data_IF_222198291418
#
_entry.id   IF_222198291418
#
_cell.length_a   1.000
_cell.length_b   1.000
_cell.length_c   1.000
_cell.angle_alpha   90.00
_cell.angle_beta   90.00
_cell.angle_gamma   90.00
#
_symmetry.space_group_name_H-M   'P 1'
#
loop_
_entity.id
_entity.type
_entity.pdbx_description
1 polymer ?
#
# COMPACT_ATOMS: atom_id res chain seq x y z
N UNK A 1 7.46 -22.95 4.76
CA UNK A 1 7.72 -22.15 5.97
C UNK A 1 6.35 -20.72 5.82
N UNK A 2 5.84 -21.12 7.47
CA UNK A 2 4.73 -19.76 7.69
C UNK A 2 5.55 -19.43 8.73
N UNK A 3 5.11 -17.83 7.85
CA UNK A 3 5.99 -16.21 8.79
C UNK A 3 5.16 -16.57 10.26
N UNK A 4 4.50 -17.60 10.66
CA UNK A 4 3.82 -17.67 11.70
C UNK A 4 5.41 -18.55 12.74
N UNK A 5 6.31 -18.82 11.97
CA UNK A 5 7.15 -20.00 12.98
C UNK A 5 8.62 -18.64 13.00
N UNK A 6 8.50 -17.62 12.54
CA UNK A 6 9.45 -16.59 12.59
C UNK A 6 9.54 -15.67 13.96
N UNK A 7 7.72 -15.48 14.54
CA UNK A 7 7.74 -14.66 15.52
C UNK A 7 8.28 -15.63 17.25
N UNK A 8 8.31 -16.87 16.78
CA UNK A 8 8.35 -17.67 17.85
C UNK A 8 9.79 -17.33 18.03
N UNK A 9 10.94 -17.35 17.29
CA UNK A 9 12.21 -17.47 17.74
C UNK A 9 12.83 -16.21 18.86
N UNK A 10 11.99 -15.27 18.01
CA UNK A 10 12.58 -13.48 18.47
C UNK A 10 12.36 -13.57 20.18
N UNK A 11 11.35 -14.67 20.85
CA UNK A 11 11.25 -14.53 22.08
C UNK A 11 12.44 -15.50 23.09
N UNK A 12 13.23 -16.26 22.43
CA UNK A 12 14.26 -17.23 23.62
C UNK A 12 15.27 -16.47 23.74
N UNK A 13 16.16 -15.09 23.33
CA UNK A 13 16.95 -14.38 23.47
C UNK A 13 17.29 -13.69 24.79
N UNK A 14 16.26 -13.62 25.76
CA UNK A 14 16.25 -12.69 26.68
C UNK A 14 16.43 -13.54 28.26
N UNK A 15 16.56 -14.75 27.95
CA UNK A 15 16.41 -15.74 28.95
C UNK A 15 17.40 -16.54 29.59
N UNK A 16 18.86 -15.87 29.32
CA UNK A 16 20.04 -15.77 29.66
C UNK A 16 20.94 -15.29 30.09
N UNK A 17 21.25 -14.26 31.07
CA UNK A 17 22.20 -13.57 31.84
C UNK A 17 22.45 -13.26 33.08
N UNK A 18 23.42 -13.89 33.73
CA UNK A 18 23.37 -13.96 35.14
C UNK A 18 23.48 -12.71 35.91
N UNK A 19 23.26 -12.15 36.94
CA UNK A 19 23.19 -10.64 37.69
C UNK A 19 24.02 -11.17 38.45
N UNK A 20 25.28 -10.18 38.74
CA UNK A 20 26.25 -9.90 39.72
C UNK A 20 25.65 -9.05 40.98
N UNK A 21 25.84 -8.95 42.40
CA UNK A 21 25.49 -8.52 43.35
C UNK A 21 26.30 -7.18 43.93
N UNK A 22 25.75 -6.46 44.90
CA UNK A 22 25.81 -5.06 44.89
C UNK A 22 26.93 -4.87 46.22
N UNK A 23 27.19 -3.93 46.13
CA UNK A 23 27.54 -3.08 47.09
C UNK A 23 27.48 -1.98 47.73
N UNK A 24 27.35 -1.52 48.73
CA UNK A 24 26.47 -1.13 50.04
C UNK A 24 26.97 1.06 50.22
N UNK A 25 26.94 1.56 50.50
CA UNK A 25 26.47 3.00 51.08
C UNK A 25 27.32 2.83 52.42
N UNK A 26 28.16 3.69 51.94
CA UNK A 26 29.01 4.78 53.13
C UNK A 26 28.78 6.07 53.58
N UNK A 27 28.53 7.12 53.78
CA UNK A 27 28.43 8.44 54.57
C UNK A 27 30.21 8.85 55.23
N UNK A 28 30.04 10.17 55.21
CA UNK A 28 30.74 11.31 55.60
C UNK A 28 32.21 12.05 55.31
N UNK A 29 32.44 12.89 54.73
CA UNK A 29 33.16 14.10 55.88
C UNK A 29 33.08 15.24 55.54
N UNK A 30 32.89 16.31 55.53
CA UNK A 30 33.26 17.93 55.15
C UNK A 30 34.69 17.82 55.48
N UNK A 31 35.37 18.79 55.00
CA UNK A 31 36.79 19.55 55.03
C UNK A 31 37.03 20.60 54.12
N UNK A 32 36.83 22.34 54.67
CA UNK A 32 36.96 23.14 54.25
C UNK A 32 39.21 23.19 53.83
N UNK A 33 39.43 23.66 53.26
CA UNK A 33 40.27 24.70 53.12
C UNK A 33 41.35 25.73 51.90
N UNK A 34 41.10 26.48 51.83
CA UNK A 34 41.43 27.06 50.96
C UNK A 34 42.78 27.11 49.78
N UNK A 35 43.03 27.22 48.46
CA UNK A 35 43.92 27.73 48.24
C UNK A 35 43.98 28.05 46.81
N UNK A 36 44.23 29.65 46.50
CA UNK A 36 44.25 30.22 45.53
C UNK A 36 45.72 29.39 44.49
N UNK A 37 45.01 28.82 43.12
CA UNK A 37 45.89 28.87 41.87
C UNK A 37 44.99 29.08 40.47
N UNK A 38 45.54 30.33 40.01
CA UNK A 38 45.07 30.52 38.69
C UNK A 38 45.42 29.46 37.60
N UNK A 39 44.58 28.51 37.35
CA UNK A 39 44.78 27.85 36.01
C UNK A 39 43.97 28.61 34.96
N UNK A 40 44.71 29.14 34.01
CA UNK A 40 44.80 29.41 32.89
C UNK A 40 44.14 27.85 31.97
N UNK A 41 42.89 27.57 31.81
CA UNK A 41 42.84 26.39 30.44
C UNK A 41 43.26 27.30 29.58
N UNK A 42 43.98 26.73 29.28
CA UNK A 42 44.72 27.54 27.94
C UNK A 42 44.02 26.02 26.50
N UNK A 43 43.15 26.06 25.99
CA UNK A 43 42.31 25.68 24.59
C UNK A 43 43.77 25.33 24.14
N UNK A 44 43.83 23.91 24.13
CA UNK A 44 44.81 23.41 22.86
C UNK A 44 44.06 23.90 21.66
N UNK A 45 44.69 24.48 20.88
CA UNK A 45 44.30 24.49 19.20
C UNK A 45 44.99 23.53 18.46
N UNK A 46 44.01 22.51 18.05
CA UNK A 46 44.45 21.55 17.25
C UNK A 46 45.20 22.25 15.76
N UNK A 47 47.18 22.24 15.93
CA UNK A 47 47.41 22.67 14.05
C UNK A 47 46.73 21.88 13.48
N UNK A 48 45.71 22.61 12.28
CA UNK A 48 45.22 22.61 11.13
C UNK A 48 46.19 21.68 10.23
N UNK A 49 46.32 20.66 10.32
CA UNK A 49 46.76 19.91 9.21
C UNK A 49 46.97 20.62 7.54
N UNK A 50 47.88 21.42 7.41
CA UNK A 50 47.90 21.92 6.18
C UNK A 50 47.72 21.34 5.08
N UNK A 51 47.42 20.04 4.83
CA UNK A 51 47.09 19.40 3.15
C UNK A 51 45.83 18.13 3.26
N UNK A 52 45.01 19.09 3.31
CA UNK A 52 43.47 18.91 3.21
C UNK A 52 42.34 19.59 3.89
N UNK A 53 42.25 20.74 3.57
CA UNK A 53 41.66 22.26 4.47
C UNK A 53 41.18 22.48 2.94
N UNK A 54 39.88 21.93 2.25
CA UNK A 54 38.73 22.70 1.84
C UNK A 54 37.78 23.82 2.66
N UNK A 55 38.72 24.94 3.14
CA UNK A 55 37.55 25.60 3.56
C UNK A 55 36.38 25.24 3.21
N UNK A 56 35.47 24.86 3.61
CA UNK A 56 33.88 24.56 3.34
C UNK A 56 33.23 26.11 3.80
N UNK A 57 34.06 26.46 5.08
CA UNK A 57 33.17 27.63 5.90
C UNK A 57 33.41 28.51 5.02
N UNK A 58 32.01 29.31 3.96
CA UNK A 58 31.93 30.39 3.40
C UNK A 58 31.46 30.20 1.63
N UNK A 59 31.65 28.71 1.35
CA UNK A 59 31.24 28.77 -0.01
C UNK A 59 29.16 28.80 0.19
N UNK A 60 28.85 29.85 -0.22
CA UNK A 60 26.96 30.12 -0.13
C UNK A 60 26.66 28.77 -1.42
N UNK A 61 27.14 28.21 -2.41
CA UNK A 61 26.15 26.83 -2.97
C UNK A 61 25.99 26.04 -2.09
N UNK A 62 26.80 25.76 -0.87
CA UNK A 62 26.92 24.55 -0.13
C UNK A 62 25.49 24.91 1.34
N UNK A 63 25.75 26.49 1.52
CA UNK A 63 24.65 26.23 2.70
C UNK A 63 23.03 26.48 2.70
N UNK A 64 22.76 24.66 2.43
CA UNK A 64 21.50 24.73 2.63
C UNK A 64 20.30 24.51 3.82
N UNK A 65 20.91 24.73 5.21
CA UNK A 65 20.02 24.39 6.57
C UNK A 65 19.48 25.48 6.62
N UNK A 66 19.48 26.45 6.30
CA UNK A 66 17.88 27.55 6.16
C UNK A 66 17.19 27.23 5.95
N UNK A 67 17.22 26.56 4.73
CA UNK A 67 15.52 25.71 4.44
C UNK A 67 15.00 24.69 5.05
N UNK A 68 15.49 23.94 6.15
CA UNK A 68 14.73 22.99 6.66
C UNK A 68 15.30 23.43 8.38
N UNK A 69 15.81 24.29 9.04
CA UNK A 69 15.60 24.79 10.21
C UNK A 69 15.05 24.53 11.30
N UNK A 70 13.59 25.48 10.13
CA UNK A 70 11.93 25.34 10.89
C UNK A 70 11.04 24.23 11.02
N UNK A 71 10.36 23.90 11.56
CA UNK A 71 8.92 23.15 11.78
C UNK A 71 8.19 23.24 10.21
N UNK A 72 7.79 24.87 9.67
CA UNK A 72 7.12 25.33 8.86
C UNK A 72 8.04 24.84 7.52
N UNK A 73 9.01 25.33 7.57
CA UNK A 73 10.28 25.51 6.46
C UNK A 73 10.34 23.66 6.30
N UNK A 74 10.67 23.05 6.83
CA UNK A 74 10.53 21.43 6.29
C UNK A 74 9.66 21.27 5.94
N UNK A 75 8.15 21.51 6.07
CA UNK A 75 6.76 21.23 5.69
C UNK A 75 6.94 22.13 4.06
N UNK A 76 7.52 23.21 4.12
CA UNK A 76 7.49 23.62 2.66
C UNK A 76 8.03 22.73 1.81
N UNK A 77 9.20 22.34 1.85
CA UNK A 77 9.94 21.18 0.90
C UNK A 77 9.19 20.50 0.40
N UNK A 78 7.82 20.01 1.03
CA UNK A 78 7.21 18.95 0.14
C UNK A 78 6.27 19.39 -1.34
N UNK A 79 6.52 18.97 -2.28
CA UNK A 79 5.72 19.36 -3.35
C UNK A 79 4.53 19.03 -3.43
N UNK A 80 4.20 17.84 -2.42
CA UNK A 80 2.71 17.57 -1.72
C UNK A 80 3.22 16.73 -0.01
N UNK A 81 1.63 18.00 0.43
CA UNK A 81 1.08 17.12 1.99
C UNK A 81 0.29 16.30 1.97
N UNK A 82 0.73 15.01 2.57
CA UNK A 82 -0.52 14.12 2.72
C UNK A 82 -1.99 14.66 3.53
N UNK A 83 -2.91 14.47 2.73
CA UNK A 83 -4.29 15.03 2.86
C UNK A 83 -5.59 13.54 3.41
N UNK A 84 -6.39 13.85 4.16
CA UNK A 84 -7.50 12.25 3.92
C UNK A 84 -7.95 12.13 2.68
N UNK A 85 -8.29 12.96 1.78
CA UNK A 85 -8.81 12.50 0.21
C UNK A 85 -7.98 11.48 -0.56
N UNK A 86 -6.36 12.06 -0.23
CA UNK A 86 -6.06 10.82 -0.92
C UNK A 86 -5.59 9.35 -0.82
N UNK A 87 -6.64 9.25 0.52
CA UNK A 87 -6.17 7.57 1.04
C UNK A 87 -7.82 7.12 0.34
N UNK A 88 -7.14 5.47 0.03
CA UNK A 88 -8.16 4.75 -0.60
C UNK A 88 -8.25 3.15 0.32
N UNK A 89 -9.32 3.17 1.45
CA UNK A 89 -9.02 1.95 2.08
C UNK A 89 -9.73 0.48 1.62
N UNK A 90 -8.40 -0.07 1.44
CA UNK A 90 -8.75 -1.67 1.10
C UNK A 90 -9.87 -2.53 1.72
N UNK A 91 -10.89 -3.09 1.64
CA UNK A 91 -11.89 -4.12 2.41
C UNK A 91 -12.03 -5.15 1.29
N UNK A 92 -12.05 -6.24 2.18
CA UNK A 92 -12.05 -7.84 2.17
C UNK A 92 -13.75 -8.35 2.45
N UNK A 93 -14.32 -8.41 1.37
CA UNK A 93 -16.13 -8.82 1.29
C UNK A 93 -16.20 -10.22 1.68
N UNK A 94 -16.46 -11.03 1.98
CA UNK A 94 -17.26 -11.87 2.36
C UNK A 94 -18.48 -12.24 1.17
N UNK A 95 -18.69 -13.33 1.03
CA UNK A 95 -20.20 -14.05 0.77
C UNK A 95 -21.03 -14.37 1.59
N UNK A 96 -20.25 -14.49 3.69
CA UNK A 96 -21.12 -14.75 4.59
C UNK A 96 -21.59 -13.59 5.02
N UNK A 97 -23.19 -13.34 5.27
CA UNK A 97 -23.59 -11.98 5.31
C UNK A 97 -23.30 -11.50 6.90
N UNK A 98 -22.96 -12.26 8.02
CA UNK A 98 -22.85 -11.14 9.07
C UNK A 98 -21.12 -12.08 9.40
N UNK A 99 -20.59 -11.97 8.05
CA UNK A 99 -18.91 -12.83 8.71
C UNK A 99 -17.92 -11.45 9.65
N UNK A 100 -17.61 -11.41 10.85
CA UNK A 100 -16.12 -10.87 11.09
C UNK A 100 -14.80 -11.47 11.16
N UNK A 101 -14.30 -11.57 10.72
CA UNK A 101 -13.24 -12.74 10.88
C UNK A 101 -11.43 -12.07 10.67
N UNK A 102 -10.93 -11.86 11.66
CA UNK A 102 -9.22 -10.95 11.83
C UNK A 102 -8.55 -11.75 10.79
N UNK A 103 -8.04 -11.45 9.67
CA UNK A 103 -6.95 -11.76 9.13
C UNK A 103 -5.32 -11.58 9.91
N UNK A 104 -4.81 -13.14 10.21
CA UNK A 104 -3.55 -12.84 11.55
C UNK A 104 -2.19 -12.58 10.34
N UNK A 105 -1.97 -12.54 9.83
CA UNK A 105 -1.13 -12.10 8.99
C UNK A 105 -1.42 -10.58 8.52
N UNK A 106 -2.25 -10.31 8.36
CA UNK A 106 -2.14 -8.69 8.33
C UNK A 106 -3.60 -7.84 9.32
N UNK A 107 -2.86 -7.56 10.12
CA UNK A 107 -2.65 -6.47 11.45
C UNK A 107 -3.86 -5.91 11.48
N UNK A 108 -5.26 -6.49 12.21
CA UNK A 108 -5.78 -5.20 12.67
C UNK A 108 -7.21 -5.14 11.19
N UNK A 109 -7.05 -5.80 10.09
CA UNK A 109 -7.95 -6.14 9.43
C UNK A 109 -8.57 -7.12 9.34
N UNK A 110 -10.02 -7.35 8.55
CA UNK A 110 -10.75 -8.28 8.92
C UNK A 110 -11.08 -8.70 7.09
N UNK A 111 -12.08 -10.23 7.06
CA UNK A 111 -12.82 -9.91 6.01
C UNK A 111 -14.43 -9.95 7.06
N UNK A 112 -15.25 -9.30 5.86
CA UNK A 112 -16.32 -8.52 6.24
C UNK A 112 -17.57 -9.15 5.61
N UNK A 113 -18.52 -9.56 6.18
CA UNK A 113 -19.84 -9.70 5.31
C UNK A 113 -20.28 -8.40 5.13
N UNK A 114 -21.77 -9.02 4.49
CA UNK A 114 -22.52 -7.19 3.76
C UNK A 114 -22.55 -6.29 5.12
N UNK A 115 -23.34 -7.23 6.05
CA UNK A 115 -23.88 -6.73 7.55
C UNK A 115 -23.03 -5.71 8.38
N UNK A 116 -21.90 -6.29 8.22
CA UNK A 116 -21.17 -5.81 8.72
C UNK A 116 -20.17 -4.45 7.81
N UNK A 117 -20.20 -4.06 7.36
CA UNK A 117 -19.77 -3.05 6.39
C UNK A 117 -20.29 -1.73 6.72
N UNK A 118 -21.38 -1.66 7.11
CA UNK A 118 -22.22 -0.26 7.26
C UNK A 118 -21.46 0.10 8.69
N UNK A 119 -21.95 -0.74 9.87
CA UNK A 119 -21.46 -0.28 10.96
C UNK A 119 -19.91 0.07 11.12
N UNK A 120 -19.01 -0.94 10.18
CA UNK A 120 -17.54 -0.33 10.10
C UNK A 120 -17.04 0.70 9.31
N UNK A 121 -17.31 1.01 8.56
CA UNK A 121 -16.89 2.27 7.65
C UNK A 121 -18.05 3.65 8.69
N UNK A 122 -19.44 3.57 9.03
CA UNK A 122 -20.01 4.78 9.67
C UNK A 122 -18.63 5.52 10.06
N UNK A 123 -18.18 5.16 11.39
CA UNK A 123 -16.69 5.67 11.75
C UNK A 123 -15.93 6.67 11.42
N UNK A 124 -15.32 5.66 9.88
CA UNK A 124 -14.42 6.17 9.01
C UNK A 124 -14.52 7.27 8.33
N UNK A 125 -15.66 7.28 7.87
CA UNK A 125 -16.44 8.25 6.85
C UNK A 125 -16.55 9.40 7.78
N UNK A 126 -17.26 9.42 9.12
CA UNK A 126 -17.15 10.46 9.94
C UNK A 126 -16.16 11.33 10.28
N UNK A 127 -14.86 10.16 9.83
CA UNK A 127 -13.26 11.00 10.61
C UNK A 127 -13.22 11.78 9.24
N UNK A 128 -13.37 10.91 7.77
CA UNK A 128 -12.75 12.10 6.83
C UNK A 128 -12.67 11.06 5.51
N UNK A 129 -13.06 9.46 5.60
CA UNK A 129 -12.74 8.84 4.82
C UNK A 129 -13.76 8.77 3.35
N UNK A 130 -12.85 8.87 2.31
CA UNK A 130 -13.65 9.52 1.17
C UNK A 130 -13.80 8.03 0.11
N UNK A 131 -12.83 7.55 0.46
CA UNK A 131 -12.62 6.11 -0.81
C UNK A 131 -12.71 4.77 -0.28
N UNK A 132 -12.79 3.86 -0.88
CA UNK A 132 -12.68 2.55 -0.33
C UNK A 132 -12.28 1.74 -1.92
N UNK A 133 -11.86 0.38 -1.79
CA UNK A 133 -11.32 -0.42 -2.95
C UNK A 133 -11.95 -1.99 -2.26
N UNK A 134 -12.64 -2.24 -3.08
CA UNK A 134 -13.44 -3.82 -2.79
C UNK A 134 -12.71 -5.05 -3.28
N UNK A 135 -12.81 -6.00 -2.89
CA UNK A 135 -12.02 -7.49 -2.78
C UNK A 135 -13.03 -8.11 -2.18
N UNK A 136 -13.89 -8.90 -3.66
CA UNK A 136 -14.71 -10.07 -3.07
C UNK A 136 -13.71 -11.40 -2.99
N UNK A 137 -14.14 -11.85 -1.83
CA UNK A 137 -14.00 -13.32 -0.84
C UNK A 137 -14.84 -14.01 -1.21
N UNK A 138 -15.30 -14.55 -1.76
CA UNK A 138 -16.02 -15.89 -1.89
C UNK A 138 -15.30 -17.11 -0.68
N UNK A 139 -16.69 -17.67 -0.31
CA UNK A 139 -15.52 -18.96 0.72
C UNK A 139 -17.18 -19.89 0.94
N UNK A 140 -17.92 -19.81 0.11
CA UNK A 140 -19.12 -20.98 -0.42
C UNK A 140 -18.45 -21.63 -1.30
N UNK A 141 -18.13 -22.94 -0.91
CA UNK A 141 -18.04 -23.86 -1.25
C UNK A 141 -18.75 -24.22 -3.27
N UNK A 142 -18.19 -24.60 -3.84
CA UNK A 142 -18.88 -24.24 -5.82
C UNK A 142 -18.56 -23.49 -6.15
N UNK A 143 -18.50 -22.10 -5.30
CA UNK A 143 -18.47 -20.62 -6.19
C UNK A 143 -17.42 -20.35 -7.38
N UNK A 144 -16.15 -21.11 -6.93
CA UNK A 144 -15.06 -20.78 -7.47
C UNK A 144 -15.09 -21.86 -8.83
N UNK A 145 -14.30 -21.37 -9.76
CA UNK A 145 -14.65 -22.62 -11.49
C UNK A 145 -13.53 -22.19 -12.00
N UNK A 146 -12.95 -22.59 -13.32
CA UNK A 146 -12.12 -22.01 -14.08
C UNK A 146 -12.33 -20.28 -15.20
N UNK A 147 -13.08 -20.53 -15.13
CA UNK A 147 -13.62 -18.92 -15.94
C UNK A 147 -13.87 -17.91 -14.67
N UNK A 148 -13.97 -18.17 -13.53
CA UNK A 148 -14.64 -17.00 -12.55
C UNK A 148 -15.72 -16.63 -12.79
N UNK A 149 -16.71 -17.65 -12.90
CA UNK A 149 -18.30 -16.92 -13.16
C UNK A 149 -18.76 -16.11 -11.98
N UNK A 150 -18.51 -16.50 -10.76
CA UNK A 150 -18.77 -15.40 -9.96
C UNK A 150 -18.38 -13.91 -9.54
N UNK A 151 -17.04 -13.45 -10.96
CA UNK A 151 -16.85 -12.88 -10.27
C UNK A 151 -18.12 -11.32 -10.30
N UNK A 152 -19.13 -11.82 -11.06
CA UNK A 152 -19.42 -10.57 -11.60
C UNK A 152 -20.85 -11.12 -11.22
N UNK A 153 -20.97 -12.12 -10.49
CA UNK A 153 -22.38 -12.26 -9.74
C UNK A 153 -23.30 -11.19 -9.29
N UNK A 154 -24.16 -10.57 -9.79
CA UNK A 154 -25.46 -9.92 -9.06
C UNK A 154 -25.51 -9.72 -7.62
N UNK A 155 -25.52 -11.02 -7.36
CA UNK A 155 -25.66 -11.45 -5.60
C UNK A 155 -24.41 -11.91 -4.61
N UNK A 156 -23.37 -11.76 -5.48
CA UNK A 156 -21.96 -11.56 -4.92
C UNK A 156 -21.84 -11.07 -4.53
N UNK A 157 -20.48 -10.50 -3.35
CA UNK A 157 -20.53 -9.77 -2.55
C UNK A 157 -20.10 -8.67 -2.88
N UNK A 158 -19.21 -8.19 -3.75
CA UNK A 158 -18.91 -6.99 -4.80
C UNK A 158 -19.93 -6.12 -5.02
N UNK A 159 -20.58 -6.49 -6.16
CA UNK A 159 -21.91 -5.85 -6.34
C UNK A 159 -22.67 -5.62 -5.29
N UNK A 160 -23.25 -6.65 -4.67
CA UNK A 160 -24.32 -6.06 -3.23
C UNK A 160 -23.67 -5.31 -2.30
N UNK A 161 -22.11 -5.22 -2.37
CA UNK A 161 -21.66 -4.01 -1.39
C UNK A 161 -21.63 -2.92 -2.11
N UNK A 162 -21.46 -2.96 -3.68
CA UNK A 162 -21.50 -1.34 -4.56
C UNK A 162 -22.85 -0.78 -4.21
N UNK A 163 -23.99 -1.46 -4.27
CA UNK A 163 -25.30 -1.13 -3.85
C UNK A 163 -25.42 -0.52 -2.92
N UNK A 164 -24.92 -1.33 -1.40
CA UNK A 164 -25.43 -1.36 -0.36
C UNK A 164 -24.61 0.38 0.06
N UNK A 165 -23.15 0.24 -0.27
CA UNK A 165 -22.58 1.40 0.05
C UNK A 165 -23.03 2.73 -0.67
N UNK A 166 -23.41 2.43 -1.88
CA UNK A 166 -24.15 3.75 -2.49
C UNK A 166 -25.25 4.39 -1.82
N UNK A 167 -25.96 3.45 -1.43
CA UNK A 167 -27.40 3.83 -0.93
C UNK A 167 -27.19 4.80 0.60
N UNK A 168 -26.02 3.72 1.32
CA UNK A 168 -25.68 4.25 3.04
C UNK A 168 -24.85 5.28 3.12
N UNK A 169 -23.91 5.78 1.97
CA UNK A 169 -22.34 6.69 1.68
C UNK A 169 -22.60 7.09 0.90
N UNK A 170 -23.47 8.23 -0.18
CA UNK A 170 -23.72 8.42 -1.23
C UNK A 170 -22.53 9.77 -1.88
N UNK A 171 -21.61 10.08 -0.85
CA UNK A 171 -20.16 10.58 -1.27
C UNK A 171 -19.10 9.81 -1.25
N UNK A 172 -19.04 8.31 -0.89
CA UNK A 172 -17.95 7.37 -0.80
C UNK A 172 -17.63 6.97 -1.94
N UNK A 173 -16.76 7.34 -2.37
CA UNK A 173 -15.68 6.59 -3.51
C UNK A 173 -15.46 5.48 -3.94
N UNK A 174 -16.36 4.39 -4.57
CA UNK A 174 -16.25 3.12 -4.93
C UNK A 174 -15.44 2.46 -5.73
N UNK A 175 -14.19 2.57 -5.68
CA UNK A 175 -13.34 1.98 -6.57
C UNK A 175 -13.71 -0.04 -6.29
N UNK A 176 -13.53 -0.41 -7.45
CA UNK A 176 -14.18 -1.87 -7.22
C UNK A 176 -12.58 -2.57 -7.80
N UNK A 177 -11.66 -3.76 -7.39
CA UNK A 177 -10.88 -4.39 -7.96
C UNK A 177 -11.29 -5.21 -9.09
N UNK A 178 -10.42 -5.33 -10.28
CA UNK A 178 -11.23 -6.18 -11.70
C UNK A 178 -10.03 -7.02 -11.77
N UNK A 179 -10.43 -8.60 -11.02
CA UNK A 179 -9.29 -9.66 -11.77
C UNK A 179 -10.25 -10.73 -11.32
N UNK A 180 -9.96 -12.21 -11.63
CA UNK A 180 -10.48 -13.53 -11.83
C UNK A 180 -9.63 -14.05 -10.56
N UNK A 181 -8.42 -13.90 -9.60
CA UNK A 181 -8.09 -14.57 -9.21
C UNK A 181 -8.77 -15.07 -7.63
N UNK A 182 -9.69 -14.15 -6.98
CA UNK A 182 -10.73 -14.47 -5.89
C UNK A 182 -11.76 -15.94 -6.30
N UNK A 183 -12.25 -15.68 -7.59
CA UNK A 183 -13.04 -16.33 -8.52
C UNK A 183 -12.61 -17.67 -8.96
N UNK A 184 -11.55 -18.20 -9.48
CA UNK A 184 -10.78 -19.02 -10.29
C UNK A 184 -10.69 -20.30 -9.39
N UNK A 185 -10.94 -21.57 -9.58
CA UNK A 185 -10.36 -22.35 -8.69
C UNK A 185 -8.91 -22.72 -8.23
N UNK A 186 -8.49 -22.07 -9.82
CA UNK A 186 -6.66 -22.02 -9.63
C UNK A 186 -6.10 -21.00 -9.18
N UNK A 187 -6.96 -20.09 -8.74
CA UNK A 187 -6.19 -18.88 -8.33
C UNK A 187 -5.59 -18.07 -8.79
N UNK A 188 -5.59 -18.13 -10.02
CA UNK A 188 -4.94 -17.39 -11.24
C UNK A 188 -6.24 -15.90 -11.81
N UNK A 189 -4.98 -14.86 -12.33
CA UNK A 189 -5.93 -13.54 -12.76
C UNK A 189 -6.83 -13.92 -13.75
N UNK A 190 -6.31 -15.13 -14.80
CA UNK A 190 -7.42 -15.09 -15.98
C UNK A 190 -7.63 -16.58 -16.51
N UNK A 191 -7.98 -16.86 -17.55
CA UNK A 191 -8.59 -17.87 -17.86
C UNK A 191 -7.46 -18.55 -18.61
N UNK A 192 -7.05 -20.05 -18.13
CA UNK A 192 -5.97 -20.97 -18.27
C UNK A 192 -6.46 -21.42 -19.92
N UNK A 193 -5.16 -21.35 -20.83
CA UNK A 193 -5.20 -22.89 -21.75
C UNK A 193 -5.28 -24.24 -21.37
N UNK A 194 -5.36 -25.24 -22.07
CA UNK A 194 -4.98 -26.33 -21.60
C UNK A 194 -3.71 -27.16 -20.83
N UNK A 195 -2.35 -25.87 -21.54
CA UNK A 195 -1.00 -26.51 -20.99
C UNK A 195 -0.74 -25.82 -19.44
N UNK A 196 -1.33 -24.64 -19.03
CA UNK A 196 -2.09 -24.01 -17.85
C UNK A 196 -1.16 -22.83 -18.10
N UNK A 197 -1.05 -22.23 -19.41
CA UNK A 197 -0.93 -20.82 -19.50
C UNK A 197 -2.01 -19.60 -19.66
N UNK A 198 -1.41 -18.78 -19.10
CA UNK A 198 -2.66 -17.82 -19.66
C UNK A 198 -3.15 -17.36 -21.06
N UNK A 199 -4.56 -17.53 -21.25
CA UNK A 199 -5.36 -17.18 -22.61
C UNK A 199 -5.72 -16.09 -22.16
N UNK A 200 -4.93 -14.90 -22.78
CA UNK A 200 -5.06 -13.73 -22.94
C UNK A 200 -6.32 -13.37 -23.15
N UNK A 201 -6.46 -13.88 -24.75
CA UNK A 201 -7.78 -13.24 -25.30
C UNK A 201 -9.22 -13.28 -24.43
N UNK A 202 -9.10 -14.34 -24.23
CA UNK A 202 -10.49 -14.87 -23.30
C UNK A 202 -10.38 -14.16 -21.71
N UNK A 203 -9.46 -14.22 -21.02
CA UNK A 203 -9.23 -13.61 -20.05
C UNK A 203 -9.93 -11.75 -20.22
N UNK A 204 -9.02 -11.35 -21.18
CA UNK A 204 -9.47 -9.75 -21.24
C UNK A 204 -10.76 -9.83 -21.41
N UNK A 205 -11.46 -10.71 -22.21
CA UNK A 205 -12.96 -10.54 -22.74
C UNK A 205 -13.36 -10.63 -21.51
N UNK A 206 -13.32 -11.24 -20.43
CA UNK A 206 -13.94 -11.88 -19.01
C UNK A 206 -13.92 -10.80 -18.12
N UNK A 207 -12.63 -10.19 -18.25
CA UNK A 207 -12.17 -8.99 -17.28
C UNK A 207 -13.11 -8.27 -17.46
N UNK A 208 -13.39 -7.60 -18.76
CA UNK A 208 -14.15 -6.17 -19.20
C UNK A 208 -15.44 -6.58 -19.01
N UNK A 209 -15.97 -8.39 -19.32
CA UNK A 209 -17.62 -8.48 -18.44
C UNK A 209 -17.53 -7.62 -16.91
N UNK A 210 -16.52 -8.05 -16.52
CA UNK A 210 -16.80 -7.82 -14.95
C UNK A 210 -16.61 -6.44 -14.60
N UNK A 211 -15.54 -5.86 -15.11
CA UNK A 211 -15.94 -4.28 -15.10
C UNK A 211 -16.96 -3.30 -15.27
N UNK A 212 -17.53 -3.85 -16.41
CA UNK A 212 -19.14 -3.28 -16.94
C UNK A 212 -20.00 -3.43 -16.10
N UNK A 213 -19.86 -4.85 -15.17
CA UNK A 213 -20.76 -5.30 -14.48
C UNK A 213 -20.78 -4.85 -12.80
N UNK A 214 -19.51 -4.23 -12.67
CA UNK A 214 -19.16 -3.46 -11.07
C UNK A 214 -19.98 -2.03 -11.87
N UNK A 215 -19.75 -2.02 -12.99
CA UNK A 215 -19.66 -0.19 -13.29
C UNK A 215 -21.52 0.03 -13.21
N UNK A 216 -22.03 -0.93 -14.14
CA UNK A 216 -23.72 -0.89 -13.84
C UNK A 216 -24.05 -1.21 -12.76
N UNK A 217 -23.54 -1.59 -11.78
CA UNK A 217 -23.68 -1.94 -10.02
C UNK A 217 -23.64 -0.37 -9.35
N UNK A 218 -22.82 0.47 -10.19
CA UNK A 218 -22.75 1.44 -9.13
C UNK A 218 -21.23 2.25 -9.24
N UNK A 219 -20.22 1.04 -9.21
CA UNK A 219 -18.86 1.74 -9.14
C UNK A 219 -18.32 3.09 -9.57
N UNK A 220 -17.66 3.79 -9.19
CA UNK A 220 -17.70 5.30 -9.34
C UNK A 220 -15.98 4.45 -10.34
N UNK A 221 -15.44 3.71 -9.88
CA UNK A 221 -14.32 3.38 -10.20
C UNK A 221 -14.11 2.07 -10.18
N UNK A 222 -13.30 1.52 -11.73
CA UNK A 222 -12.67 0.37 -11.92
C UNK A 222 -11.37 0.14 -12.26
N UNK A 223 -10.83 -1.00 -11.26
CA UNK A 223 -9.29 -1.17 -10.86
C UNK A 223 -9.11 -2.39 -11.58
N UNK A 224 -8.71 -2.60 -12.40
CA UNK A 224 -7.84 -4.37 -13.16
C UNK A 224 -6.72 -4.61 -12.58
N UNK A 225 -6.59 -5.34 -12.60
CA UNK A 225 -5.14 -6.12 -11.01
C UNK A 225 -4.80 -6.77 -11.91
N UNK A 226 -5.20 -7.61 -13.07
CA UNK A 226 -4.88 -8.52 -13.88
C UNK A 226 -3.23 -8.84 -14.49
N UNK A 227 -2.99 -7.72 -14.82
CA UNK A 227 -1.52 -7.78 -15.54
C UNK A 227 -1.88 -8.13 -17.11
N UNK A 228 -3.49 -8.65 -17.52
CA UNK A 228 -3.33 -9.30 -19.21
C UNK A 228 -2.96 -7.75 -20.32
N UNK A 229 -2.15 -8.15 -21.25
CA UNK A 229 -2.09 -7.29 -22.15
C UNK A 229 -3.55 -7.05 -23.18
N UNK A 230 -3.33 -5.84 -23.22
CA UNK A 230 -4.28 -4.68 -23.99
C UNK A 230 -5.92 -4.86 -22.80
N UNK A 231 -5.95 -5.63 -22.02
CA UNK A 231 -7.13 -5.33 -20.73
C UNK A 231 -7.50 -3.69 -20.21
N UNK A 232 -6.87 -3.19 -20.67
CA UNK A 232 -7.31 -1.49 -20.35
C UNK A 232 -8.27 -0.95 -21.63
N UNK A 233 -7.81 -1.01 -22.86
CA UNK A 233 -8.20 -0.73 -24.41
C UNK A 233 -9.63 -1.36 -24.06
N UNK A 234 -9.86 -2.82 -23.76
CA UNK A 234 -11.17 -3.73 -23.39
C UNK A 234 -11.80 -3.29 -22.65
N UNK A 235 -11.67 -2.59 -21.65
CA UNK A 235 -12.33 -2.74 -20.79
C UNK A 235 -13.10 -0.86 -20.93
N UNK A 236 -11.94 -0.34 -21.80
CA UNK A 236 -12.58 1.27 -21.86
C UNK A 236 -13.54 1.21 -23.26
N UNK A 237 -13.06 0.12 -23.92
CA UNK A 237 -14.12 0.20 -25.39
C UNK A 237 -15.96 -0.29 -25.21
N UNK A 238 -15.80 -1.06 -24.02
CA UNK A 238 -17.35 -2.02 -23.92
C UNK A 238 -17.46 -0.49 -22.73
N UNK A 239 -17.14 -0.25 -22.03
CA UNK A 239 -17.70 0.92 -20.96
C UNK A 239 -17.96 2.20 -22.46
N UNK A 240 -17.23 2.53 -23.53
CA UNK A 240 -18.08 3.19 -24.72
C UNK A 240 -19.25 2.33 -25.20
N UNK A 241 -19.29 1.20 -25.90
CA UNK A 241 -19.97 0.80 -26.30
C UNK A 241 -21.40 0.73 -25.12
N UNK A 242 -21.70 0.18 -23.81
CA UNK A 242 -22.48 0.41 -22.83
C UNK A 242 -22.69 1.77 -22.79
N UNK A 243 -22.34 3.12 -22.86
CA UNK A 243 -22.83 4.29 -23.35
C UNK A 243 -22.06 5.02 -21.09
N UNK A 244 -22.02 4.30 -20.69
CA UNK A 244 -21.62 4.75 -19.57
C UNK A 244 -20.25 5.25 -19.17
N UNK A 245 -19.21 5.11 -20.14
CA UNK A 245 -17.60 5.75 -19.98
C UNK A 245 -17.40 7.35 -19.75
N UNK A 246 -18.35 8.21 -19.54
CA UNK A 246 -18.33 8.83 -18.92
C UNK A 246 -18.77 9.58 -17.40
N UNK A 247 -19.28 8.31 -17.10
CA UNK A 247 -19.31 8.44 -15.72
C UNK A 247 -18.22 7.63 -14.90
N UNK A 248 -17.37 6.62 -14.97
CA UNK A 248 -16.48 5.40 -14.59
C UNK A 248 -15.45 5.54 -14.92
N UNK A 249 -14.51 5.68 -13.58
CA UNK A 249 -13.00 6.10 -13.80
C UNK A 249 -12.35 4.58 -13.98
N UNK A 250 -11.33 4.56 -14.83
CA UNK A 250 -10.70 3.38 -15.19
C UNK A 250 -9.16 3.68 -14.69
N UNK A 251 -8.99 2.61 -13.34
CA UNK A 251 -7.34 3.23 -12.61
C UNK A 251 -6.73 1.76 -12.86
N UNK A 252 -6.30 2.27 -13.70
CA UNK A 252 -5.12 0.44 -13.80
C UNK A 252 -3.70 0.32 -13.03
N UNK A 253 -3.33 -0.80 -12.86
CA UNK A 253 -2.38 -1.32 -12.13
C UNK A 253 -1.16 -1.42 -13.33
N UNK A 254 -1.35 -0.20 -13.90
CA UNK A 254 -0.46 -0.43 -15.10
C UNK A 254 1.27 -1.24 -14.88
N UNK A 255 1.48 -0.96 -13.71
CA UNK A 255 2.96 -1.46 -13.12
C UNK A 255 2.91 -2.01 -12.18
N UNK A 256 2.03 -3.27 -12.08
CA UNK A 256 2.15 -4.43 -10.97
C UNK A 256 3.21 -5.66 -11.01
N UNK A 257 3.98 -5.88 -10.01
CA UNK A 257 5.52 -6.42 -9.98
C UNK A 257 4.74 -7.87 -9.33
N UNK A 258 5.51 -9.00 -9.52
CA UNK A 258 5.47 -9.97 -8.87
C UNK A 258 6.61 -10.15 -8.20
N UNK A 259 6.27 -10.93 -6.61
CA UNK A 259 7.23 -10.54 -5.43
C UNK A 259 6.50 -11.04 -4.11
N UNK A 260 7.32 -11.24 -3.46
CA UNK A 260 6.97 -11.52 -1.78
C UNK A 260 6.25 -10.65 -0.95
N UNK A 261 5.80 -9.87 -1.52
CA UNK A 261 5.27 -8.50 -0.63
C UNK A 261 3.42 -8.93 -0.26
N UNK A 262 2.99 -9.95 -1.09
CA UNK A 262 1.87 -9.96 -1.51
C UNK A 262 1.18 -11.51 -0.09
N UNK A 263 2.19 -12.12 0.38
CA UNK A 263 1.77 -12.97 1.15
C UNK A 263 0.26 -12.76 2.04
N UNK A 264 0.14 -11.78 2.68
CA UNK A 264 -0.68 -11.41 4.08
C UNK A 264 -2.07 -11.01 3.11
N UNK A 265 -2.00 -10.25 1.87
CA UNK A 265 -3.42 -10.59 1.14
C UNK A 265 -3.83 -12.06 0.25
N UNK A 266 -3.11 -12.71 -0.22
CA UNK A 266 -3.45 -13.97 -0.25
C UNK A 266 -4.14 -14.61 0.88
N UNK A 267 -3.72 -14.63 2.01
CA UNK A 267 -4.53 -15.49 3.06
C UNK A 267 -6.04 -14.38 3.18
N UNK A 268 -6.02 -13.18 3.02
CA UNK A 268 -7.03 -12.45 2.98
C UNK A 268 -8.56 -12.80 2.22
N UNK A 269 -7.85 -12.51 0.52
CA UNK A 269 -8.39 -12.65 -0.31
C UNK A 269 -8.76 -14.15 -0.15
N UNK A 270 -7.87 -15.04 0.05
CA UNK A 270 -8.01 -16.51 -0.65
C UNK A 270 -7.86 -17.01 -2.04
N UNK A 271 -6.56 -16.29 -2.18
CA UNK A 271 -6.23 -16.31 -3.80
C UNK A 271 -4.79 -16.62 -4.31
N UNK A 272 -3.86 -17.91 -2.75
CA UNK A 272 -3.10 -18.24 -3.81
C UNK A 272 -3.16 -19.55 -4.59
N UNK A 273 -2.38 -18.79 -5.72
CA UNK A 273 -2.19 -19.94 -6.92
C UNK A 273 -2.58 -21.63 -6.49
N UNK A 274 -3.01 -22.15 -7.11
CA UNK A 274 -2.83 -24.04 -7.14
C UNK A 274 -1.56 -24.21 -7.74
N UNK A 275 -1.05 -23.95 -8.76
CA UNK A 275 -0.01 -24.18 -8.86
C UNK A 275 1.12 -23.02 -9.68
N UNK A 276 2.06 -23.53 -9.80
CA UNK A 276 2.72 -22.51 -10.85
C UNK A 276 2.86 -21.09 -9.85
N UNK A 277 3.27 -19.94 -11.00
CA UNK A 277 3.46 -18.68 -10.22
C UNK A 277 2.67 -17.33 -11.05
N UNK A 278 2.90 -16.36 -10.40
CA UNK A 278 2.15 -15.04 -11.45
C UNK A 278 3.17 -14.65 -12.10
N UNK A 279 4.71 -15.12 -12.44
CA UNK A 279 5.49 -14.46 -12.97
C UNK A 279 5.52 -14.11 -14.84
N UNK A 280 4.26 -14.81 -15.69
CA UNK A 280 4.77 -14.67 -17.18
C UNK A 280 3.50 -13.77 -16.87
N UNK A 281 2.75 -13.18 -16.27
CA UNK A 281 2.24 -11.64 -16.29
C UNK A 281 2.40 -10.55 -15.82
N UNK A 282 2.41 -10.91 -14.25
CA UNK A 282 3.38 -9.55 -13.18
C UNK A 282 4.82 -9.43 -13.39
N UNK A 283 4.86 -8.44 -13.55
CA UNK A 283 6.28 -7.54 -14.25
C UNK A 283 7.17 -8.47 -13.04
N UNK A 284 8.64 -8.81 -13.66
CA UNK A 284 9.89 -9.30 -12.87
C UNK A 284 10.21 -7.68 -12.01
N UNK A 285 10.80 -8.25 -11.09
CA UNK A 285 11.45 -7.06 -10.21
C UNK A 285 12.69 -6.19 -10.83
N UNK A 286 13.36 -6.45 -11.28
CA UNK A 286 14.63 -5.82 -12.39
C UNK A 286 13.75 -5.01 -13.62
N UNK A 287 12.19 -5.65 -13.88
CA UNK A 287 12.04 -5.15 -15.25
C UNK A 287 11.43 -3.88 -15.28
N UNK A 288 12.11 -2.36 -14.81
CA UNK A 288 11.87 -1.07 -15.03
C UNK A 288 11.87 -1.00 -16.41
N UNK A 289 12.20 -1.64 -17.93
CA UNK A 289 11.73 -1.00 -18.77
C UNK A 289 10.11 -1.42 -19.18
N UNK A 290 9.79 -2.73 -18.67
CA UNK A 290 8.89 -3.62 -19.20
C UNK A 290 8.02 -2.58 -18.36
N UNK A 291 8.15 -2.02 -17.29
CA UNK A 291 6.63 -1.12 -16.25
C UNK A 291 6.81 -0.13 -17.16
N UNK A 292 7.60 1.05 -17.73
CA UNK A 292 7.84 1.87 -18.54
C UNK A 292 6.90 2.04 -19.53
N UNK A 293 6.97 1.36 -20.38
CA UNK A 293 6.48 0.39 -21.77
C UNK A 293 4.75 0.09 -20.97
N UNK A 294 4.51 -1.17 -19.91
CA UNK A 294 3.23 -0.90 -19.70
C UNK A 294 2.54 0.29 -19.04
N UNK A 295 3.02 1.16 -18.56
CA UNK A 295 2.72 2.38 -18.34
C UNK A 295 2.21 3.37 -19.59
N UNK A 296 2.74 3.61 -20.39
CA UNK A 296 2.99 4.09 -21.71
C UNK A 296 1.61 3.71 -22.17
N UNK A 297 1.97 2.03 -22.33
CA UNK A 297 0.88 1.55 -23.41
C UNK A 297 -0.82 1.71 -22.41
N UNK A 298 -0.85 1.39 -21.03
CA UNK A 298 -2.36 1.82 -20.15
C UNK A 298 -2.67 3.20 -20.65
N UNK A 299 -1.82 4.10 -20.60
CA UNK A 299 -2.25 5.41 -20.86
C UNK A 299 -2.65 5.91 -22.34
N UNK A 300 -2.07 5.51 -23.30
CA UNK A 300 -2.79 5.26 -24.43
C UNK A 300 -3.72 4.07 -24.54
N UNK A 301 -4.30 3.04 -24.37
CA UNK A 301 -5.02 2.53 -23.53
C UNK A 301 -6.85 3.31 -23.57
N UNK A 302 -6.35 4.48 -22.54
CA UNK A 302 -7.15 4.91 -22.32
C UNK A 302 -7.64 4.76 -20.33
N UNK A 303 -6.29 4.30 -19.88
CA UNK A 303 -6.62 4.84 -18.32
C UNK A 303 -6.44 6.02 -17.83
N UNK A 304 -7.73 6.00 -17.17
CA UNK A 304 -7.96 7.67 -16.04
C UNK A 304 -6.66 8.11 -15.28
N UNK A 305 -6.28 7.20 -14.14
CA UNK A 305 -5.56 6.76 -13.25
C UNK A 305 -4.06 5.63 -13.45
N UNK A 306 -2.94 5.87 -13.32
CA UNK A 306 -1.87 4.91 -13.57
C UNK A 306 -1.73 4.64 -12.03
N UNK A 307 -1.41 2.82 -11.59
CA UNK A 307 -1.39 2.60 -10.19
C UNK A 307 0.36 1.78 -10.49
N UNK A 308 0.71 1.96 -9.26
CA UNK A 308 2.32 1.21 -9.21
C UNK A 308 1.96 0.53 -7.94
N UNK A 309 2.39 -0.72 -8.13
CA UNK A 309 2.51 -1.81 -7.17
C UNK A 309 3.46 -2.98 -6.63
N UNK A 310 4.00 -3.24 -6.19
CA UNK A 310 3.84 -2.43 -4.66
C UNK A 310 4.68 -1.23 -4.64
N UNK A 311 4.49 -0.53 -3.75
CA UNK A 311 5.24 0.89 -3.50
C UNK A 311 6.32 1.03 -3.21
N UNK A 312 6.43 0.65 -1.78
CA UNK A 312 7.66 1.40 -1.11
C UNK A 312 9.39 0.74 -1.84
N UNK A 313 9.13 -0.05 -2.49
CA UNK A 313 9.85 -1.13 -2.59
C UNK A 313 10.43 -0.79 -3.94
N UNK A 314 9.09 0.28 -4.87
CA UNK A 314 9.04 0.53 -6.43
C UNK A 314 8.74 2.44 -6.56
N UNK A 315 9.40 3.10 -5.18
CA UNK A 315 9.28 4.55 -5.53
C UNK A 315 9.86 4.99 -6.87
N UNK A 316 10.96 4.35 -7.28
CA UNK A 316 11.62 4.44 -8.45
C UNK A 316 10.70 4.29 -9.73
N UNK A 317 9.77 3.31 -10.03
CA UNK A 317 8.55 3.62 -11.32
C UNK A 317 7.71 4.42 -10.78
N UNK A 318 7.21 4.45 -9.02
CA UNK A 318 6.50 5.67 -9.06
C UNK A 318 7.09 6.93 -9.51
N UNK A 319 8.10 7.08 -9.63
CA UNK A 319 8.92 8.85 -10.12
C UNK A 319 8.87 8.19 -11.40
N UNK A 320 8.53 7.53 -12.09
CA UNK A 320 8.56 7.21 -13.51
C UNK A 320 7.48 7.10 -14.15
N UNK A 321 6.24 6.47 -13.28
CA UNK A 321 5.01 6.82 -13.76
C UNK A 321 4.73 8.50 -14.08
N UNK A 322 5.11 9.12 -12.70
CA UNK A 322 4.66 10.86 -12.63
C UNK A 322 5.40 11.24 -13.73
N UNK A 323 6.74 10.97 -14.17
CA UNK A 323 7.01 11.40 -15.37
C UNK A 323 6.33 11.22 -16.90
N UNK A 324 6.29 9.78 -17.07
CA UNK A 324 5.76 9.59 -17.83
C UNK A 324 3.82 9.84 -18.41
N UNK A 325 3.27 9.67 -17.33
CA UNK A 325 2.03 10.13 -17.01
C UNK A 325 1.63 11.22 -16.42
N UNK A 326 2.86 12.67 -16.50
CA UNK A 326 2.74 13.61 -15.79
C UNK A 326 1.49 14.62 -15.47
N UNK A 327 0.35 14.74 -16.90
CA UNK A 327 -1.11 14.80 -16.92
C UNK A 327 -2.29 13.94 -16.34
N UNK A 328 -1.57 12.95 -15.66
CA UNK A 328 -2.57 11.52 -14.69
C UNK A 328 -2.23 11.62 -13.85
N UNK A 329 -3.15 11.81 -12.75
CA UNK A 329 -3.37 11.12 -11.30
C UNK A 329 -2.46 9.85 -11.33
N UNK A 330 -1.48 9.50 -10.45
CA UNK A 330 -0.55 8.39 -9.89
C UNK A 330 -1.12 7.73 -8.58
N UNK A 331 -1.05 6.80 -8.67
CA UNK A 331 -1.91 6.12 -7.74
C UNK A 331 -0.74 4.99 -7.08
N UNK A 332 -0.24 4.54 -6.03
CA UNK A 332 0.64 3.59 -5.05
C UNK A 332 -0.18 2.99 -4.28
N UNK A 333 0.02 1.46 -4.00
CA UNK A 333 -0.35 0.65 -3.25
C UNK A 333 0.77 0.59 -2.29
N UNK A 334 0.70 0.47 -1.00
CA UNK A 334 1.17 0.41 -0.10
C UNK A 334 0.74 -1.21 0.48
N UNK A 335 1.66 -2.45 0.17
CA UNK A 335 0.48 -3.40 0.08
C UNK A 335 0.57 -4.50 1.28
N UNK A 336 0.18 -5.49 1.37
CA UNK A 336 -0.07 -6.53 2.61
C UNK A 336 0.74 -6.60 3.26
N UNK A 337 1.96 -6.63 2.50
CA UNK A 337 3.47 -7.42 3.16
C UNK A 337 3.91 -6.07 3.53
N UNK A 338 3.98 -5.19 2.70
CA UNK A 338 4.68 -3.64 3.62
C UNK A 338 4.36 -2.99 4.67
N UNK A 339 2.63 -3.26 4.92
CA UNK A 339 2.08 -2.90 5.89
C UNK A 339 2.49 -4.07 6.98
N UNK A 340 2.14 -4.91 6.86
CA UNK A 340 2.62 -5.98 8.01
C UNK A 340 4.37 -5.96 8.54
N UNK A 341 5.12 -5.77 7.75
CA UNK A 341 6.41 -5.58 7.59
C UNK A 341 6.92 -4.28 8.66
N UNK A 342 6.34 -3.34 8.32
CA UNK A 342 6.20 -2.32 9.17
C UNK A 342 5.25 -2.49 10.62
N UNK A 343 4.66 -2.99 10.55
CA UNK A 343 3.71 -2.76 12.29
C UNK A 343 4.78 -4.21 13.02
N UNK A 344 5.16 -5.47 12.14
CA UNK A 344 5.94 -6.68 12.58
C UNK A 344 7.44 -5.92 13.59
N UNK A 345 8.06 -4.75 12.63
CA UNK A 345 9.24 -3.86 12.86
C UNK A 345 9.11 -2.74 13.98
N UNK A 346 7.87 -2.58 14.25
CA UNK A 346 7.52 -1.83 15.12
C UNK A 346 7.18 -2.44 16.76
N UNK A 347 6.90 -3.54 16.40
CA UNK A 347 6.56 -4.11 17.43
C UNK A 347 7.49 -4.66 18.27
N UNK A 348 8.85 -4.62 17.25
CA UNK A 348 9.83 -5.47 17.86
C UNK A 348 10.81 -4.48 18.16
N UNK A 349 10.57 -3.60 18.24
CA UNK A 349 10.98 -2.03 18.87
C UNK A 349 11.93 -0.95 18.02
N UNK A 350 11.83 -1.66 16.81
CA UNK A 350 13.23 -0.81 15.60
C UNK A 350 12.63 0.88 15.43
N UNK A 351 11.28 1.05 15.61
CA UNK A 351 10.70 2.37 15.35
C UNK A 351 9.39 2.32 15.75
N UNK A 352 9.09 3.68 15.68
CA UNK A 352 7.61 4.40 16.47
C UNK A 352 6.77 3.52 15.09
N UNK A 353 5.52 2.99 15.47
CA UNK A 353 4.73 2.98 14.16
C UNK A 353 4.19 4.04 13.69
N UNK A 354 3.97 5.15 14.17
CA UNK A 354 3.09 6.45 13.74
C UNK A 354 4.12 6.72 12.89
N UNK A 355 5.52 7.39 13.37
CA UNK A 355 6.56 7.83 12.28
C UNK A 355 7.19 7.21 10.95
N UNK A 356 7.43 5.88 11.39
CA UNK A 356 7.27 5.21 9.92
C UNK A 356 6.11 4.85 9.23
N UNK A 357 5.05 4.81 9.46
CA UNK A 357 4.13 4.82 8.77
C UNK A 357 4.07 6.42 7.93
N UNK A 358 3.85 7.42 8.70
CA UNK A 358 4.12 9.11 7.74
C UNK A 358 5.21 8.97 7.15
N UNK A 359 6.44 8.64 7.37
CA UNK A 359 7.64 8.20 6.61
C UNK A 359 7.53 7.32 5.15
N UNK A 360 6.70 6.25 5.25
CA UNK A 360 6.67 5.59 4.17
C UNK A 360 5.72 6.07 3.31
N UNK A 361 5.06 6.71 3.84
CA UNK A 361 3.89 7.11 3.37
C UNK A 361 4.14 8.65 2.17
N UNK A 362 4.82 9.58 2.70
CA UNK A 362 5.67 10.61 2.25
C UNK A 362 6.77 10.47 1.39
N UNK A 363 7.25 8.98 1.50
CA UNK A 363 8.48 8.49 0.55
C UNK A 363 7.30 7.95 -0.76
N UNK A 364 6.15 8.06 -0.30
CA UNK A 364 5.36 7.47 -1.55
C UNK A 364 4.72 8.66 -2.55
N UNK A 365 4.11 10.14 -1.70
CA UNK A 365 3.95 11.29 -2.49
C UNK A 365 5.30 11.98 -2.55
N UNK A 366 6.43 11.73 -2.37
CA UNK A 366 7.61 12.38 -2.57
C UNK A 366 7.80 11.74 -4.18
N UNK A 367 7.62 10.46 -3.75
CA UNK A 367 8.29 9.84 -5.63
C UNK A 367 6.91 10.46 -6.68
N UNK A 368 6.12 11.48 -6.52
CA UNK A 368 5.23 11.68 -7.71
C UNK A 368 3.41 11.02 -6.96
N UNK A 369 3.37 10.05 -6.19
CA UNK A 369 1.75 9.90 -5.94
C UNK A 369 0.71 10.85 -5.89
N UNK A 370 -0.21 10.76 -5.99
CA UNK A 370 -1.23 11.47 -5.75
C UNK A 370 -2.44 11.14 -4.99
N UNK A 371 -2.36 9.44 -5.21
CA UNK A 371 -3.25 8.87 -4.57
C UNK A 371 -2.67 7.44 -3.67
N UNK A 372 -3.07 7.41 -2.77
CA UNK A 372 -2.58 6.03 -2.04
C UNK A 372 -3.51 5.08 -1.80
N UNK A 373 -3.14 3.82 -1.86
CA UNK A 373 -4.24 2.80 -1.18
C UNK A 373 -3.28 2.02 -0.20
N UNK A 374 -4.03 2.37 1.16
CA UNK A 374 -3.19 1.76 2.47
C UNK A 374 -4.19 1.07 3.19
N UNK A 375 -3.68 0.02 4.37
CA UNK A 375 -4.30 -0.46 5.23
C UNK A 375 -3.87 0.20 6.88
N UNK A 376 -2.86 1.49 6.49
CA UNK A 376 -3.55 2.39 7.55
C UNK A 376 -4.05 3.37 7.68
N UNK A 377 -5.44 3.41 6.80
CA UNK A 377 -6.15 4.75 6.46
C UNK A 377 -6.95 4.87 7.71
N UNK A 378 -7.07 3.84 8.75
CA UNK A 378 -8.15 3.94 9.79
C UNK A 378 -7.30 5.04 10.85
N UNK A 379 -5.86 4.67 10.77
CA UNK A 379 -5.03 5.00 11.90
C UNK A 379 -4.46 6.74 11.04
N UNK A 380 -4.49 7.09 9.63
CA UNK A 380 -4.59 8.61 9.23
C UNK A 380 -5.34 9.34 9.61
N UNK A 381 -6.64 9.32 9.02
CA UNK A 381 -7.65 9.28 9.95
C UNK A 381 -8.03 9.89 10.78
N UNK A 382 -7.79 9.71 12.07
CA UNK A 382 -7.19 10.01 13.50
C UNK A 382 -5.95 10.69 13.72
N UNK A 383 -4.64 10.51 12.46
CA UNK A 383 -3.22 11.48 12.64
C UNK A 383 -3.63 12.46 12.23
N UNK A 384 -4.06 12.24 10.79
CA UNK A 384 -4.24 13.93 10.64
C UNK A 384 -5.20 14.84 10.74
N UNK A 385 -5.07 15.79 11.25
CA UNK A 385 -5.83 16.93 11.54
C UNK A 385 -6.91 17.00 10.14
N UNK A 386 -8.34 17.83 10.10
CA UNK A 386 -8.87 18.01 9.49
C UNK A 386 -8.23 19.26 8.48
#
# INVERSE_FOLDING_TARGET
MSFSSLVQDLSLRDASAPRRPGVSRGDASVSTMDDRASCLSRAKSYASTAATSVSISGDIGSQLHAGYSHPLARSWQAERQLTKSMLIYPLFISDQDDEEVLIPSLPNQCRRGINRLVPFLEPLVHKGLRSVILFGVPMRPGTKDALGTAADDPEGPVIRSIRLLRQRFPHLYIVCDVCLCEYTSHGHCGILRDDGSLNNQLSVDRISDVAVAYARAGAHCVAPSDMNDGRIRAIKLKLIEEGIVHSVTLMSYAAKFSGCLYGPFRDAAGSTPSFGDRRCYQLPPGGRGLARRAIVRDIGEGADIIMVKPAGQYLDIIADAKELGRDLPVAAYQVSGEFAMIHAAAKAGVFDLKAMAFESTEGILRAGATIIVSYFVPEFLDWLSN
#
